data_IF_819205120187
#
_entry.id   IF_819205120187
#
_cell.length_a   1.000
_cell.length_b   1.000
_cell.length_c   1.000
_cell.angle_alpha   90.00
_cell.angle_beta   90.00
_cell.angle_gamma   90.00
#
_symmetry.space_group_name_H-M   'P 1'
#
loop_
_entity.id
_entity.type
_entity.pdbx_description
1 polymer ?
#
# COMPACT_ATOMS: atom_id res chain seq x y z
N UNK A 1 -32.75 -7.16 -10.20
CA UNK A 1 -32.43 -6.31 -11.02
C UNK A 1 -30.91 -5.87 -10.58
N UNK A 2 -30.22 -5.99 -10.94
CA UNK A 2 -28.74 -5.55 -10.44
C UNK A 2 -28.39 -3.95 -10.63
N UNK A 3 -28.55 -3.26 -9.83
CA UNK A 3 -28.73 -1.84 -9.94
C UNK A 3 -27.05 -1.49 -9.52
N UNK A 4 -25.94 -2.44 -10.00
CA UNK A 4 -24.68 -2.01 -10.67
C UNK A 4 -24.35 -1.01 -11.11
N UNK A 5 -24.55 0.69 -10.03
CA UNK A 5 -23.67 1.73 -10.60
C UNK A 5 -22.35 1.71 -10.84
N UNK A 6 -21.34 1.52 -12.00
CA UNK A 6 -20.30 1.44 -12.30
C UNK A 6 -19.50 2.84 -11.56
N UNK A 7 -19.43 2.81 -10.53
CA UNK A 7 -18.67 3.82 -9.85
C UNK A 7 -17.44 3.81 -10.50
N UNK A 8 -16.87 4.98 -10.92
CA UNK A 8 -15.83 5.48 -11.48
C UNK A 8 -15.14 5.92 -10.07
N UNK A 9 -14.04 5.32 -10.03
CA UNK A 9 -12.92 5.88 -8.88
C UNK A 9 -12.57 7.08 -9.25
N UNK A 10 -12.65 7.92 -7.94
CA UNK A 10 -12.80 9.46 -7.60
C UNK A 10 -10.98 9.90 -8.19
N UNK A 11 -10.97 11.44 -8.72
CA UNK A 11 -9.61 11.79 -9.11
C UNK A 11 -8.90 11.60 -7.92
N UNK A 12 -7.46 11.27 -7.54
CA UNK A 12 -6.37 11.36 -6.42
C UNK A 12 -6.39 12.45 -6.15
N UNK A 13 -6.43 12.69 -4.77
CA UNK A 13 -5.81 13.74 -3.52
C UNK A 13 -4.34 14.31 -3.95
N UNK A 14 -3.72 15.09 -4.24
CA UNK A 14 -2.42 15.65 -4.94
C UNK A 14 -1.82 16.87 -4.14
N UNK A 15 -0.31 16.16 -3.17
CA UNK A 15 0.47 17.41 -2.40
C UNK A 15 1.49 17.01 -3.42
N UNK A 16 1.58 18.55 -4.11
CA UNK A 16 2.64 18.60 -4.87
C UNK A 16 3.58 18.94 -4.01
N UNK A 17 5.00 18.71 -4.48
CA UNK A 17 6.35 19.41 -4.17
C UNK A 17 6.63 20.85 -3.56
N UNK A 18 7.08 21.20 -2.56
CA UNK A 18 6.84 22.43 -2.47
C UNK A 18 8.31 23.48 -2.65
N UNK A 19 9.36 22.57 -3.43
CA UNK A 19 10.55 23.19 -3.60
C UNK A 19 10.29 23.85 -5.17
N UNK A 20 11.38 24.89 -5.35
CA UNK A 20 10.71 25.24 -6.63
C UNK A 20 11.34 24.67 -8.00
N UNK A 21 11.87 22.95 -7.93
CA UNK A 21 12.55 22.58 -8.95
C UNK A 21 11.00 21.32 -9.09
N UNK A 22 11.04 20.77 -10.40
CA UNK A 22 10.09 19.61 -10.34
C UNK A 22 10.52 17.99 -9.32
N UNK A 23 9.30 17.49 -9.01
CA UNK A 23 9.71 16.49 -8.03
C UNK A 23 10.66 15.36 -9.00
N UNK A 24 11.19 14.88 -8.07
CA UNK A 24 12.41 13.76 -8.27
C UNK A 24 11.78 12.46 -7.98
N UNK A 25 10.77 11.95 -6.98
CA UNK A 25 10.31 11.27 -6.32
C UNK A 25 8.68 11.28 -6.38
N UNK A 26 7.86 10.19 -6.65
CA UNK A 26 6.37 10.33 -5.89
C UNK A 26 6.29 9.31 -5.34
N UNK A 27 5.15 9.51 -4.16
CA UNK A 27 5.06 8.08 -3.39
C UNK A 27 3.85 8.05 -3.65
N UNK A 28 2.51 7.21 -3.60
CA UNK A 28 1.46 6.65 -4.15
C UNK A 28 1.34 5.41 -2.55
N UNK A 29 0.65 6.38 -1.87
CA UNK A 29 -0.02 6.04 -0.39
C UNK A 29 -1.64 5.84 -0.39
N UNK A 30 -1.61 4.71 -0.15
CA UNK A 30 -3.35 4.06 -0.25
C UNK A 30 -4.22 4.34 1.11
N UNK A 31 -5.39 4.58 1.49
CA UNK A 31 -6.25 4.65 2.78
C UNK A 31 -6.36 3.19 2.96
N UNK A 32 -6.59 3.28 4.30
CA UNK A 32 -7.68 2.49 5.11
C UNK A 32 -9.35 2.28 4.80
N UNK A 33 -9.77 1.07 5.16
CA UNK A 33 -11.19 1.27 4.73
C UNK A 33 -12.27 2.52 5.53
N UNK A 34 -12.76 3.10 4.70
CA UNK A 34 -13.83 4.18 5.36
C UNK A 34 -13.38 5.31 5.33
N UNK A 35 -12.14 5.73 4.43
CA UNK A 35 -11.64 6.65 5.07
C UNK A 35 -11.46 7.16 3.05
N UNK A 36 -10.42 8.28 2.81
CA UNK A 36 -10.19 8.48 1.43
C UNK A 36 -8.91 9.28 1.47
N UNK A 37 -8.51 9.60 0.10
CA UNK A 37 -7.12 9.87 -0.31
C UNK A 37 -6.81 11.44 0.67
N UNK A 38 -8.45 12.36 0.61
CA UNK A 38 -7.73 13.57 1.23
C UNK A 38 -7.73 13.84 2.72
N UNK A 39 -8.35 12.25 3.54
CA UNK A 39 -8.98 12.07 4.68
C UNK A 39 -7.37 11.74 5.24
N UNK A 40 -6.63 10.56 4.54
CA UNK A 40 -5.66 10.43 4.98
C UNK A 40 -4.54 11.46 4.96
N UNK A 41 -4.49 12.05 3.76
CA UNK A 41 -3.14 13.06 3.73
C UNK A 41 -3.63 14.24 4.75
N UNK A 42 -4.88 14.41 4.76
CA UNK A 42 -4.88 15.53 6.29
C UNK A 42 -4.36 14.72 7.77
N UNK A 43 -4.90 13.56 7.69
CA UNK A 43 -4.29 13.20 8.86
C UNK A 43 -2.71 12.87 9.51
N UNK A 44 -2.24 12.83 7.81
CA UNK A 44 -1.08 12.86 7.97
C UNK A 44 -0.36 14.00 8.25
N UNK A 45 -0.44 14.90 7.70
CA UNK A 45 -0.56 16.29 7.66
C UNK A 45 -0.43 16.81 9.09
N UNK A 46 -1.43 16.17 9.97
CA UNK A 46 -1.59 16.99 11.14
C UNK A 46 -0.90 15.71 12.21
N UNK A 47 -0.12 14.70 11.70
CA UNK A 47 0.52 13.68 12.46
C UNK A 47 2.01 14.80 12.51
N UNK A 48 2.89 13.89 13.76
CA UNK A 48 4.60 14.35 14.23
C UNK A 48 5.32 13.61 13.97
N UNK A 49 6.52 14.03 13.18
CA UNK A 49 8.01 13.78 13.02
C UNK A 49 8.46 14.23 14.07
N UNK A 50 9.55 13.73 14.43
CA UNK A 50 10.90 14.07 14.84
C UNK A 50 11.47 15.30 14.15
N UNK A 51 11.68 16.42 15.09
CA UNK A 51 12.32 17.32 14.27
C UNK A 51 11.64 19.37 15.06
N UNK A 52 11.92 19.95 14.21
CA UNK A 52 11.24 21.54 14.68
C UNK A 52 9.64 21.81 14.83
N UNK A 53 9.48 22.28 15.16
CA UNK A 53 7.63 22.67 15.76
C UNK A 53 7.02 22.36 14.74
N UNK A 54 6.08 21.56 14.44
CA UNK A 54 5.21 21.16 13.85
C UNK A 54 6.05 20.69 12.30
N UNK A 55 6.91 20.05 12.42
CA UNK A 55 7.78 18.78 11.90
C UNK A 55 6.28 17.18 11.33
N UNK A 56 5.93 17.71 10.68
CA UNK A 56 5.10 16.22 9.72
C UNK A 56 6.03 15.46 8.23
N UNK A 57 5.32 14.22 8.00
CA UNK A 57 6.02 13.61 7.06
C UNK A 57 6.54 14.30 5.70
N UNK A 58 5.08 15.16 5.10
CA UNK A 58 5.06 15.95 4.23
C UNK A 58 6.66 17.49 4.28
N UNK A 59 6.57 18.02 5.24
CA UNK A 59 7.64 19.05 5.48
C UNK A 59 9.22 18.48 5.51
N UNK A 60 9.18 17.19 6.44
CA UNK A 60 10.31 16.64 5.73
C UNK A 60 10.86 16.02 3.88
N UNK A 61 9.89 16.31 3.63
CA UNK A 61 10.33 15.47 2.43
C UNK A 61 9.69 16.19 1.00
N UNK A 62 10.43 17.71 0.77
CA UNK A 62 9.51 18.55 0.06
C UNK A 62 9.54 18.85 -1.30
N UNK A 63 10.27 17.91 -1.54
CA UNK A 63 10.72 17.43 -3.08
C UNK A 63 10.03 16.57 -4.08
N UNK A 64 9.02 15.61 -2.76
CA UNK A 64 8.35 14.67 -3.23
C UNK A 64 6.86 14.79 -3.45
N UNK A 65 6.62 14.40 -4.28
CA UNK A 65 4.95 14.34 -5.17
C UNK A 65 4.42 13.49 -4.18
N UNK A 66 3.00 13.66 -3.86
CA UNK A 66 2.45 12.92 -2.77
C UNK A 66 1.07 12.42 -3.52
N UNK A 67 0.57 10.96 -4.23
CA UNK A 67 -0.84 10.98 -4.51
C UNK A 67 -1.03 9.69 -3.45
N UNK A 68 -2.83 10.62 -2.96
CA UNK A 68 -3.32 9.82 -2.62
C UNK A 68 -4.55 9.67 -3.21
N UNK A 69 -4.62 8.00 -3.93
CA UNK A 69 -6.06 7.92 -4.50
C UNK A 69 -7.07 7.09 -3.94
N UNK A 70 -7.75 7.30 -3.90
CA UNK A 70 -9.31 7.27 -2.66
C UNK A 70 -10.29 6.10 -3.95
N UNK A 71 -10.51 4.71 -2.67
CA UNK A 71 -11.19 3.96 -3.60
C UNK A 71 -12.59 4.26 -3.85
N UNK A 72 -13.32 3.56 -4.28
CA UNK A 72 -14.95 3.54 -5.11
C UNK A 72 -15.88 3.48 -3.91
N UNK A 73 -16.64 3.74 -3.95
CA UNK A 73 -17.86 3.03 -2.70
C UNK A 73 -18.51 2.16 -2.94
N UNK A 74 -18.27 1.31 -2.03
CA UNK A 74 -18.90 -0.78 -1.99
C UNK A 74 -19.57 -0.58 -1.09
N UNK A 75 -20.55 -1.68 -1.18
CA UNK A 75 -21.16 -2.34 -0.14
C UNK A 75 -20.25 -3.21 0.24
N UNK A 76 -19.86 -3.24 2.25
CA UNK A 76 -19.20 -3.95 2.88
C UNK A 76 -20.11 -5.17 3.48
N UNK A 77 -19.81 -6.25 3.26
CA UNK A 77 -20.50 -7.45 4.22
C UNK A 77 -20.29 -7.43 5.51
N UNK A 78 -19.42 -7.40 5.99
CA UNK A 78 -19.43 -8.01 7.64
C UNK A 78 -19.64 -6.44 8.16
N UNK A 79 -19.98 -5.41 7.56
CA UNK A 79 -20.51 -3.97 8.26
C UNK A 79 -22.00 -3.87 7.70
N UNK A 80 -22.61 -4.81 7.12
CA UNK A 80 -23.35 -4.11 6.17
C UNK A 80 -23.84 -2.46 5.85
N UNK A 81 -22.91 -2.14 5.47
CA UNK A 81 -23.37 -0.50 4.84
C UNK A 81 -22.53 -0.37 3.41
N UNK A 82 -22.63 0.88 3.10
CA UNK A 82 -21.63 1.66 1.86
C UNK A 82 -20.77 2.26 2.72
N UNK A 83 -19.43 1.94 2.22
CA UNK A 83 -17.97 2.46 2.90
C UNK A 83 -17.44 2.70 1.20
N UNK A 84 -16.01 3.44 1.54
CA UNK A 84 -15.11 3.65 0.36
C UNK A 84 -14.39 2.67 1.00
N UNK A 85 -13.86 1.53 0.07
CA UNK A 85 -13.53 0.36 0.36
C UNK A 85 -12.46 0.06 -0.67
N UNK A 86 -11.28 -0.87 -0.92
CA UNK A 86 -10.54 -1.04 -2.07
C UNK A 86 -11.44 -2.78 -2.63
N UNK A 87 -12.08 -3.17 -1.55
CA UNK A 87 -12.33 -4.87 -1.46
C UNK A 87 -13.10 -5.16 -0.84
N UNK A 88 -14.02 -6.19 -0.34
CA UNK A 88 -14.65 -6.62 0.30
C UNK A 88 -14.24 -7.29 1.29
N UNK A 89 -14.37 -7.41 2.66
CA UNK A 89 -13.72 -8.53 3.34
C UNK A 89 -14.96 -8.97 4.29
N UNK A 90 -14.81 -10.22 4.30
CA UNK A 90 -15.72 -11.03 5.74
C UNK A 90 -15.21 -10.65 6.98
N UNK A 91 -13.88 -11.23 7.20
CA UNK A 91 -13.55 -10.38 8.60
C UNK A 91 -12.26 -9.79 8.16
N UNK A 92 -11.81 -9.28 9.41
CA UNK A 92 -10.86 -7.84 10.02
C UNK A 92 -9.70 -8.80 10.64
N UNK A 93 -10.42 -9.86 11.60
CA UNK A 93 -9.41 -10.65 12.29
C UNK A 93 -8.88 -12.04 11.64
N UNK A 94 -10.05 -12.77 10.43
CA UNK A 94 -9.28 -13.68 9.90
C UNK A 94 -9.70 -12.92 8.26
N UNK A 95 -8.63 -12.52 7.98
CA UNK A 95 -8.73 -11.78 5.93
C UNK A 95 -9.04 -13.09 5.34
N UNK A 96 -8.37 -14.44 5.74
CA UNK A 96 -8.49 -15.64 4.92
C UNK A 96 -10.12 -16.07 4.99
N UNK A 97 -10.65 -16.06 5.56
CA UNK A 97 -12.82 -15.98 5.57
C UNK A 97 -13.02 -15.68 4.59
N UNK A 98 -13.67 -16.37 3.67
CA UNK A 98 -14.19 -16.36 2.26
C UNK A 98 -13.70 -15.02 1.60
N UNK A 99 -12.23 -15.46 1.62
CA UNK A 99 -11.48 -14.61 0.34
C UNK A 99 -11.90 -14.41 -0.97
N UNK A 100 -12.84 -15.28 -1.34
CA UNK A 100 -13.38 -15.45 -2.61
C UNK A 100 -14.06 -13.46 -3.32
N UNK A 101 -14.77 -13.23 -1.92
CA UNK A 101 -15.46 -11.95 -1.88
C UNK A 101 -13.81 -10.53 -2.14
N UNK A 102 -12.79 -11.05 -1.51
CA UNK A 102 -11.60 -9.72 -2.47
C UNK A 102 -11.60 -9.84 -3.80
N UNK A 103 -11.58 -11.00 -4.33
CA UNK A 103 -10.91 -10.83 -5.94
C UNK A 103 -11.48 -9.88 -6.72
N UNK A 104 -13.42 -9.42 -6.79
CA UNK A 104 -13.46 -8.50 -8.15
C UNK A 104 -13.35 -6.93 -7.38
N UNK A 105 -13.29 -6.69 -6.15
CA UNK A 105 -12.50 -5.15 -5.55
C UNK A 105 -11.25 -5.47 -6.29
N UNK A 106 -10.12 -6.55 -5.44
CA UNK A 106 -9.17 -6.42 -5.53
C UNK A 106 -8.45 -6.32 -7.23
N UNK A 107 -9.18 -6.75 -8.51
CA UNK A 107 -8.74 -6.81 -9.36
C UNK A 107 -8.90 -5.52 -9.90
N UNK A 108 -10.18 -4.67 -9.36
CA UNK A 108 -10.51 -3.59 -9.92
C UNK A 108 -9.75 -2.46 -9.02
N UNK A 109 -9.24 -2.53 -8.00
CA UNK A 109 -8.15 -1.89 -7.67
C UNK A 109 -6.86 -1.75 -7.97
N UNK A 110 -6.32 -3.01 -8.19
CA UNK A 110 -5.08 -3.00 -8.90
C UNK A 110 -4.79 -2.49 -10.38
N UNK A 111 -6.05 -3.10 -10.98
CA UNK A 111 -5.72 -2.47 -12.27
C UNK A 111 -6.01 -0.50 -12.51
N UNK A 112 -6.87 0.20 -11.68
CA UNK A 112 -6.87 1.68 -11.59
C UNK A 112 -5.55 1.92 -11.04
N UNK A 113 -4.74 1.46 -9.93
CA UNK A 113 -3.52 1.97 -9.03
C UNK A 113 -2.49 1.87 -10.20
N UNK A 114 -2.86 0.86 -10.94
CA UNK A 114 -1.69 0.36 -11.88
C UNK A 114 -1.64 1.23 -13.08
N UNK A 115 -2.58 1.97 -13.26
CA UNK A 115 -2.80 2.99 -14.26
C UNK A 115 -1.90 4.40 -13.76
N UNK A 116 -2.33 4.85 -12.23
CA UNK A 116 -1.92 5.61 -11.62
C UNK A 116 0.20 5.43 -11.47
N UNK A 117 0.41 4.33 -11.30
CA UNK A 117 1.49 4.04 -10.99
C UNK A 117 1.95 4.15 -12.54
N UNK A 118 2.18 3.81 -13.95
CA UNK A 118 2.21 3.86 -14.58
C UNK A 118 2.51 5.20 -15.35
N UNK A 119 1.60 6.10 -15.14
CA UNK A 119 1.66 7.50 -15.36
C UNK A 119 2.80 8.10 -14.58
N UNK A 120 2.86 8.05 -13.22
CA UNK A 120 4.28 8.61 -12.37
C UNK A 120 5.60 7.74 -13.09
N UNK A 121 5.74 7.03 -13.02
CA UNK A 121 7.15 6.30 -14.01
C UNK A 121 7.29 7.03 -15.36
N UNK A 122 6.33 7.34 -16.39
CA UNK A 122 6.31 7.50 -17.15
C UNK A 122 6.89 9.23 -16.86
N UNK A 123 6.24 9.75 -15.98
CA UNK A 123 6.46 11.43 -15.61
C UNK A 123 8.04 11.09 -15.20
N UNK A 124 8.28 10.67 -14.61
CA UNK A 124 9.97 10.46 -13.73
C UNK A 124 10.98 9.49 -14.52
N UNK A 125 10.78 8.97 -15.15
CA UNK A 125 11.06 8.15 -16.26
C UNK A 125 12.13 6.75 -15.78
N UNK A 126 11.45 6.66 -14.44
CA UNK A 126 12.00 5.70 -13.83
C UNK A 126 11.60 5.09 -12.63
N UNK A 127 11.24 4.21 -12.59
CA UNK A 127 10.33 3.06 -11.10
C UNK A 127 11.26 3.16 -10.57
N UNK A 128 11.89 3.64 -10.07
CA UNK A 128 13.38 3.70 -8.71
C UNK A 128 13.08 5.16 -7.84
N UNK A 129 12.33 5.86 -8.96
CA UNK A 129 11.91 7.14 -8.01
C UNK A 129 10.31 7.11 -7.68
N UNK A 130 9.50 5.98 -7.83
CA UNK A 130 8.19 5.93 -7.07
C UNK A 130 8.44 5.00 -6.29
N UNK A 131 7.56 4.85 -5.04
CA UNK A 131 7.36 4.30 -3.64
C UNK A 131 5.65 3.85 -4.54
N UNK A 132 5.01 2.98 -3.31
CA UNK A 132 3.83 2.69 -3.44
C UNK A 132 3.77 2.17 -1.77
N UNK A 133 2.39 2.57 -1.27
CA UNK A 133 2.31 1.90 0.03
C UNK A 133 1.61 2.47 0.92
N UNK A 134 0.80 2.45 1.79
CA UNK A 134 -0.61 2.03 2.41
C UNK A 134 -0.70 1.49 3.73
N UNK A 135 -1.89 1.91 4.15
CA UNK A 135 -2.56 1.24 5.93
C UNK A 135 -3.53 0.66 5.65
N UNK A 136 -3.38 -0.64 6.71
CA UNK A 136 -4.60 -1.37 6.73
C UNK A 136 -5.18 -2.05 5.20
N UNK A 137 -6.56 -1.77 5.41
CA UNK A 137 -6.62 -1.92 3.72
C UNK A 137 -5.86 -1.40 2.45
N UNK A 138 -5.65 -0.42 2.46
CA UNK A 138 -4.37 0.44 1.37
C UNK A 138 -3.04 -0.60 1.69
N UNK A 139 -2.63 -1.00 2.30
CA UNK A 139 -1.24 -1.86 2.30
C UNK A 139 -1.59 -3.25 1.85
N UNK A 140 -2.99 -4.08 2.05
CA UNK A 140 -3.39 -4.86 1.76
C UNK A 140 -3.47 -5.31 0.07
N UNK A 141 -3.76 -3.71 -0.33
CA UNK A 141 -4.41 -3.70 -1.68
C UNK A 141 -2.76 -3.32 -2.35
N UNK A 142 -2.32 -2.86 -1.69
CA UNK A 142 -0.37 -1.78 -2.06
C UNK A 142 0.25 -3.35 -2.26
N UNK A 143 0.10 -3.91 -1.52
CA UNK A 143 0.81 -5.21 -1.65
C UNK A 143 0.18 -6.53 -2.79
N UNK A 144 -0.64 -6.44 -2.83
CA UNK A 144 -1.60 -7.00 -4.30
C UNK A 144 -0.75 -6.45 -5.55
N UNK A 145 -0.40 -5.25 -5.59
CA UNK A 145 -0.23 -4.69 -6.83
C UNK A 145 1.21 -4.85 -7.16
N UNK A 146 1.80 -4.88 -5.73
CA UNK A 146 3.27 -5.23 -5.72
C UNK A 146 4.01 -6.29 -6.46
N UNK A 147 2.62 -7.50 -5.92
CA UNK A 147 2.80 -8.96 -6.44
C UNK A 147 2.69 -9.20 -7.69
N UNK A 148 1.86 -8.18 -8.06
CA UNK A 148 0.96 -9.14 -9.92
C UNK A 148 1.77 -7.92 -10.40
N UNK A 149 2.21 -6.66 -10.46
CA UNK A 149 2.36 -5.76 -11.14
C UNK A 149 4.16 -6.13 -11.67
N UNK A 150 5.05 -6.50 -11.42
CA UNK A 150 6.07 -6.82 -12.01
C UNK A 150 6.97 -5.63 -11.94
N UNK A 151 6.83 -4.99 -10.81
CA UNK A 151 7.59 -3.38 -10.60
C UNK A 151 8.80 -3.98 -10.45
N UNK A 152 10.27 -3.17 -10.39
CA UNK A 152 10.93 -2.95 -9.70
C UNK A 152 11.06 -0.99 -9.13
N UNK A 153 10.57 -1.22 -8.24
CA UNK A 153 10.45 0.64 -7.33
C UNK A 153 11.38 1.08 -5.98
N UNK A 154 11.21 1.86 -5.79
CA UNK A 154 12.32 2.60 -4.86
C UNK A 154 12.14 2.09 -3.40
N UNK A 155 10.69 1.51 -2.86
CA UNK A 155 10.16 0.72 -2.37
C UNK A 155 8.81 0.38 -1.55
N UNK A 156 8.18 0.20 -0.76
CA UNK A 156 7.23 -0.31 -0.89
C UNK A 156 6.85 0.19 0.82
N UNK A 157 5.75 0.76 1.29
CA UNK A 157 5.45 1.23 2.55
C UNK A 157 4.11 0.42 3.45
N UNK A 158 3.88 -0.41 3.99
CA UNK A 158 2.71 -0.94 4.85
C UNK A 158 2.99 -0.91 6.15
N UNK A 159 1.84 -0.74 6.75
CA UNK A 159 1.77 -0.25 8.34
C UNK A 159 -0.32 -0.73 8.65
N UNK A 160 0.16 -1.53 9.86
CA UNK A 160 -1.20 -2.29 10.41
C UNK A 160 -2.15 -3.07 9.46
N UNK A 161 -1.79 -3.53 8.24
CA UNK A 161 -2.14 -4.29 7.10
C UNK A 161 -2.34 -6.13 7.43
N UNK A 162 -2.24 -6.60 6.21
CA UNK A 162 -2.55 -7.69 6.20
C UNK A 162 -2.07 -8.64 4.54
N UNK A 163 -1.51 -9.67 4.50
CA UNK A 163 -1.73 -10.12 2.89
C UNK A 163 -2.41 -10.71 2.37
N UNK A 164 -3.48 -10.30 1.28
CA UNK A 164 -4.23 -10.95 1.01
C UNK A 164 -4.11 -12.74 0.26
N UNK A 165 -4.74 -13.31 0.51
CA UNK A 165 -4.41 -14.64 -0.10
C UNK A 165 -3.43 -14.91 0.53
N UNK A 166 -2.86 -14.93 1.91
CA UNK A 166 -1.24 -15.08 2.82
C UNK A 166 -1.03 -16.77 2.58
N UNK A 167 -2.22 -17.41 2.70
CA UNK A 167 -2.65 -18.80 3.17
C UNK A 167 -2.09 -19.44 1.77
N UNK A 168 -2.54 -18.93 0.96
CA UNK A 168 -2.50 -19.75 -0.15
C UNK A 168 -1.01 -19.01 -0.91
N UNK A 169 -0.88 -18.37 -1.15
CA UNK A 169 0.88 -17.86 -1.24
C UNK A 169 1.66 -18.89 -0.94
N UNK A 170 1.33 -18.54 0.63
CA UNK A 170 2.45 -19.63 1.42
C UNK A 170 2.63 -20.66 1.15
N UNK A 171 1.50 -21.41 1.09
CA UNK A 171 1.55 -22.40 0.34
C UNK A 171 2.28 -23.11 -1.01
N UNK A 172 2.00 -22.30 -1.86
CA UNK A 172 2.25 -22.17 -3.07
C UNK A 172 4.08 -21.92 -3.22
N UNK A 173 4.48 -20.97 -2.82
CA UNK A 173 5.95 -20.60 -2.61
C UNK A 173 6.86 -21.81 -2.50
N UNK A 174 6.18 -22.93 -1.66
CA UNK A 174 7.15 -23.82 -1.51
C UNK A 174 7.51 -24.79 -2.46
N UNK A 175 6.66 -24.62 -3.68
CA UNK A 175 6.40 -25.18 -5.13
C UNK A 175 7.16 -24.94 -6.04
N UNK A 176 8.09 -25.51 -6.95
CA UNK A 176 8.85 -25.09 -7.75
C UNK A 176 8.20 -24.56 -9.00
N UNK A 177 6.57 -25.02 -9.07
CA UNK A 177 5.93 -24.30 -10.42
C UNK A 177 5.59 -22.43 -10.21
N UNK A 178 5.33 -22.04 -8.80
CA UNK A 178 4.66 -20.85 -8.39
C UNK A 178 5.33 -19.91 -9.00
N UNK A 179 4.25 -19.21 -9.99
CA UNK A 179 5.19 -18.23 -10.81
C UNK A 179 4.35 -17.06 -9.93
N UNK A 180 4.52 -16.48 -8.76
CA UNK A 180 4.30 -15.31 -8.17
C UNK A 180 2.99 -14.30 -8.61
N UNK A 181 3.34 -13.23 -9.76
CA UNK A 181 3.05 -12.74 -10.60
C UNK A 181 2.10 -13.72 -11.74
N UNK A 182 1.67 -14.19 -12.24
CA UNK A 182 1.36 -15.22 -12.86
C UNK A 182 0.36 -15.55 -12.42
N UNK A 183 0.19 -16.31 -11.44
CA UNK A 183 -0.47 -16.92 -11.05
C UNK A 183 -1.68 -16.08 -10.29
N UNK A 184 -1.25 -15.24 -9.36
CA UNK A 184 -1.65 -14.02 -8.83
C UNK A 184 -2.92 -13.65 -10.10
N UNK A 185 -2.67 -12.88 -11.51
CA UNK A 185 -3.08 -12.29 -11.87
C UNK A 185 -3.57 -12.92 -12.78
N UNK A 186 -3.82 -14.51 -12.84
CA UNK A 186 -4.76 -15.95 -12.94
C UNK A 186 -5.76 -15.53 -12.18
N UNK A 187 -5.40 -15.88 -11.02
CA UNK A 187 -6.44 -15.54 -9.71
C UNK A 187 -7.43 -14.26 -9.84
N UNK A 188 -6.80 -13.16 -10.05
CA UNK A 188 -7.57 -11.55 -10.00
C UNK A 188 -7.97 -11.60 -11.48
N UNK A 189 -7.79 -12.61 -12.57
CA UNK A 189 -8.46 -12.23 -13.63
C UNK A 189 -7.91 -10.74 -14.49
N UNK A 190 -6.33 -10.45 -14.51
CA UNK A 190 -5.96 -9.40 -15.17
C UNK A 190 -5.08 -9.92 -16.42
N UNK A 191 -4.96 -8.88 -16.94
CA UNK A 191 -4.66 -9.67 -18.15
C UNK A 191 -3.13 -8.87 -18.69
N UNK A 192 -2.77 -8.31 -17.94
CA UNK A 192 -0.98 -7.67 -18.67
C UNK A 192 0.14 -8.34 -18.57
N UNK A 193 1.18 -8.49 -19.81
CA UNK A 193 2.16 -9.24 -19.64
C UNK A 193 3.19 -9.31 -18.22
N UNK A 194 3.35 -10.25 -17.25
CA UNK A 194 3.74 -10.56 -16.62
C UNK A 194 5.38 -10.89 -16.73
N UNK A 195 6.25 -9.99 -16.93
CA UNK A 195 7.30 -10.78 -17.37
C UNK A 195 8.00 -11.94 -15.94
N UNK A 196 8.56 -13.26 -16.55
CA UNK A 196 9.15 -14.43 -16.29
C UNK A 196 9.51 -13.69 -15.22
N UNK A 197 10.27 -12.61 -14.65
CA UNK A 197 11.78 -12.44 -13.86
C UNK A 197 11.20 -11.11 -13.12
N UNK A 198 10.08 -11.45 -11.62
CA UNK A 198 10.19 -10.20 -11.14
C UNK A 198 11.57 -10.16 -10.09
N UNK A 199 12.53 -9.26 -10.19
CA UNK A 199 13.55 -9.37 -9.02
C UNK A 199 13.60 -8.96 -7.91
N UNK A 200 12.42 -8.98 -7.62
CA UNK A 200 11.90 -9.01 -6.00
C UNK A 200 12.95 -8.34 -5.15
N UNK A 201 13.10 -6.85 -5.81
CA UNK A 201 14.69 -5.92 -5.37
C UNK A 201 13.87 -4.74 -4.65
N UNK A 202 12.41 -4.36 -5.22
CA UNK A 202 11.87 -3.21 -4.26
C UNK A 202 11.76 -3.81 -2.76
N UNK A 203 12.84 -2.94 -2.27
CA UNK A 203 12.44 -2.84 -0.36
C UNK A 203 11.32 -2.71 -0.06
N UNK A 204 11.29 -3.28 1.58
CA UNK A 204 9.76 -3.14 2.01
C UNK A 204 10.06 -2.93 3.30
N UNK A 205 9.27 -1.49 3.77
CA UNK A 205 9.06 -1.45 5.43
C UNK A 205 7.82 -1.71 5.44
N UNK A 206 7.78 -2.34 6.23
CA UNK A 206 6.38 -3.40 7.00
C UNK A 206 6.34 -2.61 8.65
N UNK A 207 5.39 -1.69 9.26
CA UNK A 207 4.77 -1.35 10.65
C UNK A 207 3.55 -2.01 11.29
N UNK A 208 3.83 -2.47 12.08
CA UNK A 208 2.38 -2.88 12.94
C UNK A 208 2.43 -2.78 14.79
N UNK A 209 1.55 -1.98 15.00
CA UNK A 209 1.05 -1.80 16.36
C UNK A 209 0.44 -3.16 16.56
N UNK A 210 1.26 -3.87 18.21
CA UNK A 210 1.33 -5.25 19.03
C UNK A 210 -0.07 -4.78 19.85
N UNK A 211 -0.82 -3.46 19.67
CA UNK A 211 -1.55 -3.07 20.64
C UNK A 211 -3.66 -3.18 19.41
N UNK A 212 -2.79 -2.85 18.13
CA UNK A 212 -3.86 -3.01 17.48
C UNK A 212 -4.57 -3.87 17.71
N UNK A 213 -6.14 -2.91 17.82
CA UNK A 213 -7.20 -3.56 18.16
C UNK A 213 -8.22 -4.17 17.58
N UNK A 214 -7.89 -3.77 15.67
CA UNK A 214 -8.81 -4.32 14.77
C UNK A 214 -8.12 -5.31 13.92
N UNK A 215 -6.93 -5.22 13.36
CA UNK A 215 -6.56 -6.01 12.58
C UNK A 215 -5.16 -6.62 13.41
N UNK A 216 -5.30 -7.77 13.81
CA UNK A 216 -4.65 -8.82 14.88
C UNK A 216 -3.09 -8.34 14.36
N UNK A 217 -2.42 -8.39 15.17
CA UNK A 217 -0.74 -8.33 15.05
C UNK A 217 -0.21 -9.19 14.24
N UNK A 218 -0.94 -10.67 14.82
CA UNK A 218 -0.14 -11.90 14.18
C UNK A 218 0.11 -11.84 12.44
N UNK A 219 -1.08 -10.75 12.15
CA UNK A 219 -0.81 -11.18 10.25
C UNK A 219 0.53 -9.67 9.71
N UNK A 220 0.95 -8.83 10.24
CA UNK A 220 2.28 -8.33 10.18
C UNK A 220 3.31 -9.31 9.95
N UNK A 221 3.39 -10.20 10.80
CA UNK A 221 5.13 -11.07 10.99
C UNK A 221 4.48 -11.97 9.73
N UNK A 222 3.09 -12.40 9.59
CA UNK A 222 2.61 -12.95 8.50
C UNK A 222 3.11 -12.51 7.35
N UNK A 223 3.14 -11.02 6.82
CA UNK A 223 3.42 -10.52 5.72
C UNK A 223 4.51 -10.25 5.57
N UNK A 224 5.70 -10.36 6.22
CA UNK A 224 7.02 -10.37 6.84
C UNK A 224 7.61 -11.35 6.23
N UNK A 225 7.21 -12.86 7.26
CA UNK A 225 7.59 -13.81 6.47
C UNK A 225 7.60 -14.01 5.37
N UNK A 226 6.19 -14.19 4.26
CA UNK A 226 5.56 -14.76 3.32
C UNK A 226 6.65 -13.66 2.44
N UNK A 227 6.91 -12.74 2.64
CA UNK A 227 7.57 -11.27 1.39
C UNK A 227 8.93 -12.20 2.11
N UNK A 228 9.51 -12.39 2.99
CA UNK A 228 11.12 -12.61 2.84
C UNK A 228 11.02 -13.89 2.54
N UNK A 229 10.18 -14.95 2.44
CA UNK A 229 10.54 -16.56 1.81
C UNK A 229 10.17 -16.12 0.15
N UNK A 230 9.69 -14.94 -0.32
CA UNK A 230 9.45 -15.05 -1.51
C UNK A 230 10.88 -14.19 -2.15
N UNK A 231 11.09 -13.45 -1.24
CA UNK A 231 13.03 -12.85 -1.36
C UNK A 231 13.44 -11.11 -1.69
N UNK A 232 12.08 -10.65 -1.12
CA UNK A 232 11.95 -9.12 -0.81
C UNK A 232 12.73 -9.34 0.61
N UNK A 233 13.46 -8.19 0.67
CA UNK A 233 13.97 -7.65 1.51
C UNK A 233 12.97 -6.69 2.60
N UNK A 234 12.86 -7.12 3.61
CA UNK A 234 11.88 -6.35 4.95
C UNK A 234 12.33 -5.89 6.06
N UNK A 235 12.03 -4.66 5.72
CA UNK A 235 12.48 -3.51 7.50
C UNK A 235 11.05 -3.78 8.01
N UNK A 236 11.40 -4.84 9.15
CA UNK A 236 9.87 -4.92 10.25
C UNK A 236 10.00 -4.14 11.63
N UNK A 237 8.84 -3.34 11.71
CA UNK A 237 8.86 -2.48 12.64
C UNK A 237 7.84 -2.72 13.46
N UNK A 238 7.60 -3.14 14.89
CA UNK A 238 6.59 -3.02 16.10
C UNK A 238 6.74 -1.93 16.85
N UNK A 239 5.39 -1.01 16.87
CA UNK A 239 5.02 -0.37 17.79
C UNK A 239 3.57 -0.90 19.00
N UNK A 240 3.86 -0.06 20.45
CA UNK A 240 2.83 0.01 21.67
C UNK A 240 2.54 1.48 21.34
N UNK A 241 1.02 1.36 22.18
CA UNK A 241 0.38 2.27 22.29
C UNK A 241 0.38 3.49 21.09
N UNK A 242 0.47 2.96 19.76
CA UNK A 242 0.05 4.09 18.96
C UNK A 242 -1.02 4.42 18.58
N UNK A 243 -1.26 5.55 18.18
CA UNK A 243 -2.20 6.09 17.60
C UNK A 243 -3.77 5.68 17.49
N UNK A 244 -4.86 5.85 17.00
CA UNK A 244 -6.21 4.79 17.21
C UNK A 244 -6.06 3.35 17.37
N UNK A 245 -6.04 3.31 18.77
CA UNK A 245 -6.33 2.18 19.58
C UNK A 245 -5.04 1.01 18.69
N UNK A 246 -3.83 1.64 18.68
CA UNK A 246 -2.98 0.89 17.99
C UNK A 246 -2.97 0.65 16.01
N UNK A 247 -4.00 1.01 15.82
CA UNK A 247 -4.31 0.72 13.92
C UNK A 247 -3.78 2.57 13.61
N UNK A 248 -2.58 2.76 13.93
CA UNK A 248 -2.36 3.75 13.24
C UNK A 248 -0.71 3.70 13.47
N UNK A 249 -0.12 4.92 12.24
CA UNK A 249 1.54 5.14 12.53
C UNK A 249 1.43 5.91 13.74
N UNK A 250 2.35 4.85 14.22
CA UNK A 250 3.32 5.54 15.76
C UNK A 250 3.98 6.88 15.65
N UNK A 251 3.39 7.65 16.75
CA UNK A 251 4.15 8.91 16.46
C UNK A 251 4.76 9.14 18.04
N UNK A 252 5.72 9.61 17.40
CA UNK A 252 6.72 10.12 16.35
C UNK A 252 7.36 8.86 15.66
N UNK A 253 7.48 7.39 16.35
CA UNK A 253 8.63 6.54 15.77
C UNK A 253 7.66 6.20 14.70
N UNK A 254 7.08 5.71 14.13
CA UNK A 254 6.40 5.18 13.11
C UNK A 254 6.59 5.76 12.20
N UNK A 255 6.11 7.18 11.84
CA UNK A 255 6.42 9.00 10.56
C UNK A 255 7.58 8.19 10.68
N UNK A 256 8.44 8.69 11.67
CA UNK A 256 10.12 8.55 11.33
C UNK A 256 10.86 7.54 11.03
N UNK A 257 10.21 6.43 10.57
CA UNK A 257 10.64 5.00 10.61
C UNK A 257 10.57 5.51 8.88
N UNK A 258 9.33 5.97 8.63
CA UNK A 258 8.81 6.21 7.06
C UNK A 258 9.55 7.27 6.49
N UNK A 259 10.07 8.24 7.01
CA UNK A 259 10.64 9.19 6.45
C UNK A 259 12.02 8.96 6.47
N UNK A 260 13.21 7.99 7.59
CA UNK A 260 14.07 7.44 7.43
C UNK A 260 13.68 6.66 5.95
N UNK A 261 13.26 5.48 5.88
CA UNK A 261 13.10 4.64 4.86
C UNK A 261 13.55 5.52 3.24
N UNK A 262 11.88 6.38 3.51
CA UNK A 262 11.59 7.27 2.02
C UNK A 262 13.57 8.00 1.69
N UNK A 263 13.95 8.95 2.84
CA UNK A 263 15.02 9.82 2.36
C UNK A 263 16.35 9.04 1.92
N UNK A 264 16.83 7.65 2.81
CA UNK A 264 17.72 6.95 2.42
C UNK A 264 17.26 6.34 1.09
N UNK A 265 15.94 6.17 0.04
CA UNK A 265 15.97 5.77 -1.19
C UNK A 265 15.55 7.02 -2.20
N UNK A 266 15.03 8.16 -2.06
CA UNK A 266 14.60 9.34 -2.85
C UNK A 266 16.20 9.36 -3.51
N UNK A 267 15.92 9.79 -4.96
CA UNK A 267 16.50 9.83 -5.58
C UNK A 267 16.47 11.50 -6.03
N UNK A 268 17.54 11.94 -5.23
CA UNK A 268 16.92 13.91 -5.61
C UNK A 268 17.53 14.44 -6.77
N UNK A 269 18.48 13.94 -7.95
CA UNK A 269 19.38 14.54 -8.60
C UNK A 269 17.89 14.52 -9.88
N UNK A 270 18.05 15.57 -10.39
CA UNK A 270 16.95 16.37 -11.64
C UNK A 270 17.20 14.97 -12.63
N UNK A 271 16.12 14.72 -12.86
CA UNK A 271 15.80 14.39 -14.37
C UNK A 271 16.16 14.54 -15.33
N UNK A 272 16.90 13.97 -15.97
CA UNK A 272 17.66 13.67 -17.08
C UNK A 272 16.82 14.06 -18.35
#
# INVERSE_FOLDING_TARGET
>A
MNNSQDYEYPTPYIIYPTTPRPHTSTIIFLHGRGSSGLELADELGNSKTSGPPDANIFSQLPHVKWVFPTAKPRFSTIFQEEATEWFDIYSLSNPSERSELQIEGLREAVIFLRNILDQEIEILKDSKRVFLGGISQGEATGLMLLLTGGYSLSGFIGFSGWLPFAQWIRSKSMTDSFQIPQDLNYLLGTDWESTSRMEYDTPVLIGHGRDDAYVEFALGPQVRDILRNIGYKVDWREYEGAEQEGHWFKEPEGLDDIVRFLKERCIDSPLG
#
